data_IF_655871864249
#
_entry.id   IF_655871864249
#
_cell.length_a   1.000
_cell.length_b   1.000
_cell.length_c   1.000
_cell.angle_alpha   90.00
_cell.angle_beta   90.00
_cell.angle_gamma   90.00
#
_symmetry.space_group_name_H-M   'P 1'
#
loop_
_entity.id
_entity.type
_entity.pdbx_description
1 polymer ?
#
# COMPACT_ATOMS: atom_id res chain seq x y z
N UNK A 1 43.31 -13.01 13.39
CA UNK A 1 42.30 -13.73 13.09
C UNK A 1 40.66 -12.95 12.87
N UNK A 2 40.59 -11.91 13.68
CA UNK A 2 39.64 -10.80 13.71
C UNK A 2 39.75 -9.86 12.22
N UNK A 3 40.76 -9.25 11.95
CA UNK A 3 40.77 -8.36 10.92
C UNK A 3 40.89 -9.17 9.56
N UNK A 4 40.82 -10.37 9.61
CA UNK A 4 40.48 -11.22 8.30
C UNK A 4 38.84 -11.25 7.91
N UNK A 5 37.96 -11.29 9.41
CA UNK A 5 36.85 -11.21 9.17
C UNK A 5 36.21 -9.65 9.07
N UNK A 6 36.83 -8.76 9.65
CA UNK A 6 36.21 -7.22 9.43
C UNK A 6 36.63 -6.96 7.76
N UNK A 7 37.51 -8.06 7.41
CA UNK A 7 37.35 -7.76 5.55
C UNK A 7 36.73 -8.12 4.11
N UNK A 8 36.55 -9.66 5.43
CA UNK A 8 35.14 -9.68 4.39
C UNK A 8 34.00 -9.60 4.67
N UNK A 9 33.51 -9.06 5.93
CA UNK A 9 32.33 -8.14 6.20
C UNK A 9 32.21 -6.97 4.98
N UNK A 10 33.18 -6.35 5.44
CA UNK A 10 33.41 -5.35 4.34
C UNK A 10 32.88 -4.84 2.60
N UNK A 11 34.01 -6.58 2.23
CA UNK A 11 33.83 -6.82 0.62
C UNK A 11 32.37 -7.47 0.49
N UNK A 12 31.53 -7.95 1.40
CA UNK A 12 30.30 -8.17 0.81
C UNK A 12 29.17 -7.15 1.40
N UNK A 13 29.22 -5.99 1.84
CA UNK A 13 29.04 -4.80 1.61
C UNK A 13 28.51 -4.22 0.31
N UNK A 14 29.60 -4.43 -0.03
CA UNK A 14 29.57 -3.59 -1.44
C UNK A 14 28.66 -4.54 -3.14
N UNK A 15 28.12 -5.84 -2.59
CA UNK A 15 27.06 -6.54 -2.99
C UNK A 15 25.46 -5.83 -2.15
N UNK A 16 25.52 -5.14 -1.82
CA UNK A 16 24.14 -4.54 -1.13
C UNK A 16 23.70 -3.50 -2.39
N UNK A 17 22.37 -3.82 -3.42
CA UNK A 17 21.75 -3.09 -3.96
C UNK A 17 20.41 -2.75 -3.76
N UNK A 18 20.34 -1.73 -4.36
CA UNK A 18 18.72 -0.87 -3.68
C UNK A 18 17.77 -1.81 -4.58
N UNK A 19 16.37 -1.76 -4.19
CA UNK A 19 15.10 -2.58 -4.82
C UNK A 19 14.88 -1.41 -5.92
N UNK A 20 15.13 -1.15 -7.28
CA UNK A 20 14.91 -0.42 -7.95
C UNK A 20 13.39 -0.40 -8.54
N UNK A 21 12.89 0.66 -9.21
CA UNK A 21 11.58 0.87 -9.67
C UNK A 21 11.40 -0.07 -10.78
N UNK A 22 12.16 -0.04 -11.38
CA UNK A 22 11.97 -1.22 -12.64
C UNK A 22 12.04 -2.42 -12.23
N UNK A 23 12.54 -2.84 -11.16
CA UNK A 23 12.35 -4.56 -10.79
C UNK A 23 11.37 -4.30 -9.72
N UNK A 24 10.71 -3.88 -8.97
CA UNK A 24 9.24 -3.26 -8.59
C UNK A 24 8.19 -3.72 -9.40
N UNK A 25 8.35 -2.83 -10.60
CA UNK A 25 7.34 -2.96 -11.61
C UNK A 25 7.36 -4.29 -11.95
N UNK A 26 8.39 -5.01 -12.12
CA UNK A 26 8.57 -6.43 -12.95
C UNK A 26 7.88 -7.21 -12.33
N UNK A 27 8.13 -7.19 -11.26
CA UNK A 27 7.66 -8.20 -9.36
C UNK A 27 5.72 -7.93 -9.31
N UNK A 28 5.50 -6.71 -9.59
CA UNK A 28 4.14 -6.18 -9.78
C UNK A 28 3.52 -6.82 -10.87
N UNK A 29 4.11 -6.39 -11.92
CA UNK A 29 3.74 -7.19 -13.23
C UNK A 29 3.29 -8.59 -13.72
N UNK A 30 3.52 -9.27 -12.89
CA UNK A 30 3.25 -10.83 -12.48
C UNK A 30 2.58 -11.36 -11.63
N UNK A 31 2.22 -10.29 -11.02
CA UNK A 31 0.28 -10.48 -10.49
C UNK A 31 -0.68 -10.07 -11.36
N UNK A 32 -1.30 -10.43 -11.91
CA UNK A 32 -2.46 -9.78 -12.66
C UNK A 32 -3.55 -9.18 -11.69
N UNK A 33 -3.67 -9.85 -10.29
CA UNK A 33 -4.82 -8.99 -9.97
C UNK A 33 -4.16 -9.99 -8.32
N UNK A 34 -3.69 -8.65 -7.48
CA UNK A 34 -3.36 -8.45 -6.26
C UNK A 34 -4.62 -8.39 -5.32
N UNK A 35 -5.32 -9.25 -4.21
CA UNK A 35 -6.08 -8.84 -3.29
C UNK A 35 -5.06 -8.96 -1.97
N UNK A 36 -5.88 -8.11 -0.79
CA UNK A 36 -5.18 -7.80 0.41
C UNK A 36 -6.18 -6.98 1.48
N UNK A 37 -6.59 -7.45 2.13
CA UNK A 37 -7.02 -6.36 3.54
C UNK A 37 -5.88 -5.35 3.86
N UNK A 38 -6.43 -4.43 4.52
CA UNK A 38 -5.94 -3.55 4.88
C UNK A 38 -6.77 -2.78 6.32
N UNK A 39 -5.27 -1.99 6.84
CA UNK A 39 -5.29 -1.50 8.03
C UNK A 39 -4.83 -0.26 7.77
N UNK A 40 -5.63 1.06 8.20
CA UNK A 40 -4.72 2.53 7.76
C UNK A 40 -5.06 3.12 9.05
N UNK A 41 -3.80 3.74 9.44
CA UNK A 41 -4.00 4.79 10.50
C UNK A 41 -3.90 6.57 10.00
N UNK A 42 -4.68 7.50 9.73
CA UNK A 42 -4.55 8.68 9.38
C UNK A 42 -4.64 9.59 10.33
N UNK A 43 -3.32 10.29 10.59
CA UNK A 43 -3.63 11.57 11.70
C UNK A 43 -3.99 12.65 10.87
N UNK A 44 -5.18 13.50 11.34
CA UNK A 44 -6.18 14.52 10.56
C UNK A 44 -5.78 15.50 11.43
N UNK A 45 -5.42 17.00 11.17
CA UNK A 45 -4.70 18.01 11.75
C UNK A 45 -6.63 17.92 12.67
N UNK A 46 -6.91 18.74 13.54
CA UNK A 46 -7.91 18.94 13.96
C UNK A 46 -8.53 17.43 14.75
N UNK A 47 -8.58 16.37 14.82
CA UNK A 47 -8.93 15.43 15.42
C UNK A 47 -8.06 14.59 16.55
N UNK A 48 -8.64 14.35 18.02
CA UNK A 48 -7.95 14.39 19.15
C UNK A 48 -7.28 12.48 19.09
N UNK A 49 -7.81 11.38 18.01
CA UNK A 49 -7.66 10.37 17.83
C UNK A 49 -6.99 10.58 16.45
N UNK A 50 -6.19 9.33 16.04
CA UNK A 50 -6.11 9.29 14.30
C UNK A 50 -7.56 8.75 14.40
N UNK A 51 -7.85 8.99 12.70
CA UNK A 51 -8.60 7.88 11.95
C UNK A 51 -7.91 6.26 12.07
N UNK A 52 -8.45 5.43 12.63
CA UNK A 52 -8.07 4.14 11.99
C UNK A 52 -9.10 3.24 11.08
N UNK A 53 -9.38 2.72 9.60
CA UNK A 53 -9.96 2.30 8.68
C UNK A 53 -8.95 0.85 8.49
N UNK A 54 -10.22 0.55 8.03
CA UNK A 54 -9.79 -1.12 7.66
C UNK A 54 -10.69 -1.96 6.53
N UNK A 55 -10.34 -2.42 6.04
CA UNK A 55 -11.44 -3.15 4.44
C UNK A 55 -10.23 -3.93 3.63
N UNK A 56 -11.05 -4.25 2.44
CA UNK A 56 -10.42 -5.03 1.30
C UNK A 56 -10.33 -3.79 0.62
N UNK A 57 -8.66 -4.44 -0.35
CA UNK A 57 -8.19 -3.80 -1.49
C UNK A 57 -8.16 -4.88 -2.47
N UNK A 58 -8.46 -4.65 -4.25
CA UNK A 58 -8.37 -5.73 -5.04
C UNK A 58 -7.44 -4.22 -6.20
N UNK A 59 -6.34 -4.48 -6.72
CA UNK A 59 -5.68 -3.94 -7.70
C UNK A 59 -5.50 -4.93 -8.51
N UNK A 60 -5.88 -5.00 -9.81
CA UNK A 60 -6.05 -4.99 -11.19
C UNK A 60 -4.83 -4.56 -11.94
N UNK A 61 -4.41 -5.09 -12.94
CA UNK A 61 -3.46 -4.36 -14.06
C UNK A 61 -4.46 -3.84 -15.05
N UNK A 62 -5.64 -4.66 -15.15
CA UNK A 62 -6.40 -4.21 -16.00
C UNK A 62 -7.72 -3.78 -16.06
N UNK A 63 -8.35 -3.57 -14.98
CA UNK A 63 -9.12 -3.02 -14.55
C UNK A 63 -8.84 -2.04 -13.38
N UNK A 64 -7.56 -1.63 -13.23
CA UNK A 64 -7.54 -0.53 -12.16
C UNK A 64 -7.63 -1.19 -10.50
N UNK A 65 -7.86 -0.01 -10.05
CA UNK A 65 -8.05 0.07 -8.35
C UNK A 65 -9.31 -0.26 -7.76
N UNK A 66 -9.89 -1.20 -7.08
CA UNK A 66 -11.12 -1.07 -5.68
C UNK A 66 -10.57 -1.37 -4.68
N UNK A 67 -10.88 -0.10 -3.97
CA UNK A 67 -10.53 -0.23 -2.04
C UNK A 67 -11.78 0.27 -1.61
N UNK A 68 -11.85 -0.90 -0.66
CA UNK A 68 -13.17 -1.07 -0.07
C UNK A 68 -13.07 -1.14 1.45
N UNK A 69 -13.47 0.05 1.87
CA UNK A 69 -13.52 0.49 3.26
C UNK A 69 -14.82 -0.07 4.02
N UNK A 70 -14.69 -0.94 4.85
CA UNK A 70 -15.47 -1.10 5.86
C UNK A 70 -15.58 -0.79 7.03
N UNK A 71 -14.44 -0.30 7.69
CA UNK A 71 -14.30 0.79 9.21
C UNK A 71 -14.06 1.61 8.71
N UNK A 72 -14.25 2.66 9.59
CA UNK A 72 -15.20 2.95 10.65
C UNK A 72 -16.29 3.33 10.01
N UNK A 73 -16.56 3.33 8.53
CA UNK A 73 -17.61 3.53 7.64
C UNK A 73 -17.32 3.09 6.16
N UNK A 74 -18.41 2.68 5.67
CA UNK A 74 -18.42 2.63 4.47
C UNK A 74 -17.76 3.12 3.32
N UNK A 75 -16.94 3.25 2.63
CA UNK A 75 -16.64 3.93 1.72
C UNK A 75 -15.84 3.21 0.93
N UNK A 76 -16.07 3.06 -0.42
CA UNK A 76 -15.90 2.34 -1.84
C UNK A 76 -14.96 3.81 -2.76
N UNK A 77 -13.65 3.58 -3.06
CA UNK A 77 -12.92 4.50 -3.87
C UNK A 77 -12.56 3.06 -5.27
N UNK A 78 -13.08 3.59 -6.38
CA UNK A 78 -12.44 2.91 -7.58
C UNK A 78 -11.86 3.82 -8.76
N UNK A 79 -10.43 3.04 -8.59
CA UNK A 79 -9.77 3.64 -9.76
C UNK A 79 -9.85 2.85 -11.07
N UNK A 80 -9.83 3.63 -12.23
CA UNK A 80 -9.29 2.73 -13.26
C UNK A 80 -8.45 3.82 -14.36
N UNK A 81 -8.55 3.38 -15.58
CA UNK A 81 -7.42 4.47 -16.33
C UNK A 81 -8.45 5.59 -16.88
N UNK A 82 -9.22 5.99 -16.84
CA UNK A 82 -10.46 6.73 -16.97
C UNK A 82 -10.39 7.92 -15.84
N UNK A 83 -10.83 7.27 -15.07
CA UNK A 83 -11.28 7.78 -13.84
C UNK A 83 -11.40 7.31 -12.16
N UNK A 84 -11.44 8.74 -11.19
CA UNK A 84 -11.50 7.80 -9.71
C UNK A 84 -12.92 8.04 -9.25
N UNK A 85 -13.88 7.35 -8.76
CA UNK A 85 -15.03 7.18 -8.31
C UNK A 85 -15.11 7.22 -6.83
N UNK A 86 -15.62 8.03 -6.25
CA UNK A 86 -15.88 7.75 -4.74
C UNK A 86 -17.21 7.79 -4.38
N UNK A 87 -17.75 6.83 -3.62
CA UNK A 87 -18.60 6.04 -3.03
C UNK A 87 -18.70 6.68 -1.77
N UNK A 88 -19.85 7.66 -0.62
CA UNK A 88 -20.10 7.29 0.62
C UNK A 88 -21.09 7.07 0.74
N UNK A 89 -21.97 6.62 1.77
CA UNK A 89 -23.02 6.51 2.07
C UNK A 89 -23.71 7.50 1.98
N UNK A 90 -25.11 7.71 1.85
CA UNK A 90 -25.79 9.17 1.70
C UNK A 90 -26.12 9.47 3.22
N UNK A 91 -25.77 8.74 4.10
CA UNK A 91 -25.38 9.57 5.56
C UNK A 91 -24.19 8.92 6.48
N UNK A 92 -23.29 9.63 6.02
CA UNK A 92 -21.66 9.23 6.76
C UNK A 92 -22.10 9.64 8.27
N UNK A 93 -22.67 8.84 9.17
CA UNK A 93 -22.54 10.18 10.98
C UNK A 93 -21.05 10.80 10.93
N UNK A 94 -21.37 11.72 10.82
CA UNK A 94 -19.96 12.58 10.84
C UNK A 94 -19.81 12.44 12.48
N UNK A 95 -18.23 12.07 12.26
CA UNK A 95 -17.55 12.05 13.57
C UNK A 95 -17.45 13.30 14.45
#
# INVERSE_FOLDING_TARGET
MKSGLLMVVALFSLSAQAVTLTELQQRFSQQPVLRAEFEQQRSISGMAKPLKSSGELLISQQKGLWWSQQKPFPLTLLLDDKRMVQTLPANPRRW
#
